data_IF_466149362914
#
_entry.id   IF_466149362914
#
_cell.length_a   1.000
_cell.length_b   1.000
_cell.length_c   1.000
_cell.angle_alpha   90.00
_cell.angle_beta   90.00
_cell.angle_gamma   90.00
#
_symmetry.space_group_name_H-M   'P 1'
#
loop_
_entity.id
_entity.type
_entity.pdbx_description
1 polymer ?
#
# COMPACT_ATOMS: atom_id res chain seq x y z
N UNK A 1 -19.81 -1.01 -14.96
CA UNK A 1 -18.76 -0.90 -16.17
C UNK A 1 -17.87 -0.01 -15.49
N UNK A 2 -16.87 -0.09 -14.86
CA UNK A 2 -15.96 1.00 -15.22
C UNK A 2 -16.00 2.07 -16.54
N UNK A 3 -16.21 3.52 -15.90
CA UNK A 3 -15.75 4.30 -17.47
C UNK A 3 -14.28 4.31 -18.01
N UNK A 4 -14.02 4.62 -18.84
CA UNK A 4 -12.57 4.22 -19.43
C UNK A 4 -11.65 5.47 -18.32
N UNK A 5 -12.27 6.55 -18.15
CA UNK A 5 -11.49 7.60 -17.88
C UNK A 5 -11.07 7.35 -15.94
N UNK A 6 -11.46 6.42 -15.13
CA UNK A 6 -11.04 5.57 -14.01
C UNK A 6 -10.84 4.39 -14.06
N UNK A 7 -10.57 3.85 -15.21
CA UNK A 7 -9.95 2.58 -14.62
C UNK A 7 -8.78 2.52 -14.89
N UNK A 8 -7.50 3.52 -15.46
CA UNK A 8 -6.26 3.40 -15.14
C UNK A 8 -6.03 3.86 -13.87
N UNK A 9 -6.49 4.73 -12.65
CA UNK A 9 -6.69 4.60 -11.62
C UNK A 9 -7.00 3.81 -10.67
N UNK A 10 -8.32 2.81 -11.30
CA UNK A 10 -8.65 1.80 -10.50
C UNK A 10 -7.56 0.69 -10.26
N UNK A 11 -7.04 0.49 -11.68
CA UNK A 11 -6.16 -0.72 -11.70
C UNK A 11 -4.79 -0.29 -11.03
N UNK A 12 -4.38 0.91 -10.78
CA UNK A 12 -2.87 1.08 -10.36
C UNK A 12 -3.71 0.80 -8.63
N UNK A 13 -4.68 1.39 -7.83
CA UNK A 13 -4.85 1.01 -6.55
C UNK A 13 -4.86 -0.48 -6.38
N UNK A 14 -5.45 -1.22 -7.79
CA UNK A 14 -5.62 -2.08 -7.51
C UNK A 14 -4.13 -2.92 -7.37
N UNK A 15 -3.29 -2.75 -7.94
CA UNK A 15 -1.82 -3.49 -8.37
C UNK A 15 -1.18 -3.05 -7.22
N UNK A 16 -1.19 -1.64 -6.73
CA UNK A 16 -0.63 -1.57 -4.97
C UNK A 16 -0.91 -2.49 -4.03
N UNK A 17 -2.34 -2.77 -4.14
CA UNK A 17 -2.61 -4.03 -2.78
C UNK A 17 -2.98 -5.30 -3.03
N UNK A 18 -2.85 -5.46 -4.28
CA UNK A 18 -2.03 -6.58 -4.69
C UNK A 18 -0.60 -6.96 -4.39
N UNK A 19 0.21 -6.19 -4.66
CA UNK A 19 1.72 -6.04 -4.79
C UNK A 19 1.92 -6.04 -3.22
N UNK A 20 1.00 -5.12 -2.73
CA UNK A 20 1.45 -5.01 -0.82
C UNK A 20 0.81 -6.56 -0.03
N UNK A 21 0.01 -7.42 -0.75
CA UNK A 21 -0.44 -8.20 -0.51
C UNK A 21 0.33 -9.77 -0.19
N UNK A 22 1.26 -9.42 -1.52
CA UNK A 22 1.58 -10.74 -1.98
C UNK A 22 3.41 -10.90 -1.06
N UNK A 23 3.38 -9.37 -0.58
CA UNK A 23 5.01 -9.44 0.10
C UNK A 23 4.85 -10.50 0.86
N UNK A 24 4.21 -11.06 1.94
CA UNK A 24 4.27 -11.96 2.98
C UNK A 24 4.82 -13.18 2.58
N UNK A 25 3.97 -13.44 1.24
CA UNK A 25 3.56 -14.68 0.96
C UNK A 25 4.99 -15.10 -0.21
N UNK A 26 5.62 -14.35 -0.33
CA UNK A 26 6.82 -14.50 -1.47
C UNK A 26 7.81 -14.07 -0.48
N UNK A 27 8.18 -13.52 0.26
CA UNK A 27 9.62 -14.20 1.21
C UNK A 27 9.29 -14.94 2.29
N UNK A 28 10.48 -15.85 2.43
CA UNK A 28 11.08 -16.41 3.25
C UNK A 28 11.43 -16.10 5.11
N UNK A 29 11.53 -14.90 4.57
CA UNK A 29 11.97 -14.24 6.32
C UNK A 29 11.25 -13.11 6.75
N UNK A 30 10.44 -12.93 7.64
CA UNK A 30 9.57 -12.17 8.39
C UNK A 30 10.40 -10.58 8.49
N UNK A 31 11.09 -10.60 8.48
CA UNK A 31 12.70 -9.25 8.53
C UNK A 31 12.49 -8.53 7.06
N UNK A 32 12.57 -9.62 5.79
CA UNK A 32 12.75 -9.23 4.60
C UNK A 32 11.45 -8.51 4.42
N UNK A 33 10.38 -9.12 4.49
CA UNK A 33 8.73 -9.26 4.42
C UNK A 33 8.47 -7.38 4.88
N UNK A 34 9.16 -7.60 6.58
CA UNK A 34 8.81 -6.26 7.14
C UNK A 34 9.75 -4.63 6.13
N UNK A 35 10.77 -5.44 5.83
CA UNK A 35 11.78 -4.08 5.21
C UNK A 35 10.99 -3.56 3.97
N UNK A 36 10.43 -4.50 3.48
CA UNK A 36 9.27 -4.47 1.75
C UNK A 36 8.37 -3.45 1.91
N UNK A 37 7.97 -3.85 2.81
CA UNK A 37 6.60 -3.46 3.57
C UNK A 37 6.82 -1.53 4.27
N UNK A 38 7.73 -1.39 4.95
CA UNK A 38 8.29 -0.19 5.43
C UNK A 38 8.63 0.51 4.08
N UNK A 39 9.66 -0.08 3.00
CA UNK A 39 9.79 0.90 1.54
C UNK A 39 8.31 1.36 1.26
N UNK A 40 7.36 0.35 1.18
CA UNK A 40 5.91 1.13 0.96
C UNK A 40 5.61 1.87 1.57
N UNK A 41 5.71 2.16 3.35
CA UNK A 41 4.92 2.92 3.80
C UNK A 41 5.17 4.32 3.46
N UNK A 42 7.42 3.94 3.26
CA UNK A 42 7.69 5.35 3.19
C UNK A 42 7.39 6.03 1.51
N UNK A 43 6.86 5.35 0.50
CA UNK A 43 6.78 5.25 -0.79
C UNK A 43 5.33 6.31 -0.04
N UNK A 44 4.41 5.66 0.23
CA UNK A 44 3.21 6.60 0.60
C UNK A 44 3.03 7.70 0.77
N UNK A 45 3.74 8.03 2.46
CA UNK A 45 4.38 9.12 2.80
C UNK A 45 5.22 9.72 2.34
N UNK A 46 6.06 9.45 0.78
CA UNK A 46 6.20 10.83 0.21
C UNK A 46 5.25 11.32 -0.97
N UNK A 47 4.40 10.16 -1.26
CA UNK A 47 3.28 10.61 -2.30
C UNK A 47 2.30 11.67 -1.34
N UNK A 48 2.33 11.80 0.16
CA UNK A 48 1.28 12.24 0.68
C UNK A 48 2.28 13.61 1.06
N UNK A 49 3.43 13.84 0.73
CA UNK A 49 4.40 15.29 0.80
C UNK A 49 3.96 15.83 -0.25
N UNK A 50 3.60 15.34 -1.06
CA UNK A 50 4.17 15.71 -2.65
C UNK A 50 5.91 15.77 -2.98
N UNK A 51 6.49 14.86 -2.54
CA UNK A 51 8.14 14.47 -2.20
C UNK A 51 8.39 13.40 -2.80
N UNK A 52 7.51 12.90 -3.52
CA UNK A 52 7.46 11.05 -4.71
C UNK A 52 8.58 11.43 -5.28
N UNK A 53 9.48 11.90 -5.62
CA UNK A 53 10.48 11.73 -6.49
C UNK A 53 11.85 10.80 -6.43
N UNK A 54 11.92 10.80 -4.97
CA UNK A 54 12.95 9.81 -4.42
C UNK A 54 12.29 8.27 -4.34
N UNK A 55 11.93 8.11 -3.98
CA UNK A 55 11.27 6.77 -3.74
C UNK A 55 10.69 5.44 -4.57
N UNK A 56 9.46 6.30 -5.74
CA UNK A 56 8.63 5.74 -6.33
C UNK A 56 10.06 5.66 -7.68
N UNK A 57 11.14 6.37 -7.94
CA UNK A 57 11.70 6.60 -9.38
C UNK A 57 11.82 4.87 -8.97
N UNK A 58 11.35 4.58 -10.53
CA UNK A 58 11.57 3.44 -10.90
C UNK A 58 10.63 1.71 -10.70
N UNK A 59 9.79 2.40 -9.69
CA UNK A 59 8.75 1.10 -9.40
C UNK A 59 7.79 1.43 -10.23
N UNK A 60 7.01 0.73 -11.34
CA UNK A 60 5.74 0.86 -11.79
C UNK A 60 4.78 1.23 -11.43
N UNK A 61 4.05 0.21 -10.51
CA UNK A 61 3.00 0.65 -9.59
C UNK A 61 3.48 1.78 -8.61
N UNK A 62 4.26 2.25 -7.96
CA UNK A 62 4.47 3.67 -7.43
C UNK A 62 4.27 4.84 -8.03
N UNK A 63 4.79 4.63 -9.68
CA UNK A 63 4.78 5.28 -10.45
C UNK A 63 3.14 5.49 -10.67
N UNK A 64 2.30 4.62 -11.29
CA UNK A 64 0.92 4.69 -11.76
C UNK A 64 0.36 4.43 -10.43
N UNK A 65 0.47 4.22 -9.09
CA UNK A 65 -0.28 5.43 -8.35
C UNK A 65 -0.37 6.42 -8.10
N UNK A 66 1.12 7.15 -7.77
CA UNK A 66 1.14 8.51 -7.97
C UNK A 66 0.35 9.25 -8.88
N UNK A 67 0.73 8.53 -9.97
CA UNK A 67 -0.86 9.36 -11.31
C UNK A 67 -2.14 9.12 -11.16
N UNK A 68 -2.09 8.01 -10.54
CA UNK A 68 -3.91 8.31 -10.32
C UNK A 68 -4.60 8.64 -8.89
N UNK A 69 -3.49 9.19 -8.15
CA UNK A 69 -3.83 10.24 -6.86
C UNK A 69 -3.61 11.86 -7.16
N UNK A 70 -2.53 12.33 -8.19
CA UNK A 70 -2.39 13.10 -8.56
C UNK A 70 -1.46 13.87 -7.60
N UNK A 71 -0.90 14.96 -7.91
CA UNK A 71 0.32 15.69 -6.97
C UNK A 71 -0.12 16.56 -5.84
N UNK A 72 -1.32 16.24 -5.47
CA UNK A 72 -2.12 16.74 -4.36
C UNK A 72 -3.31 15.69 -3.89
N UNK A 73 -3.11 14.34 -3.42
CA UNK A 73 -3.85 13.72 -2.79
C UNK A 73 -4.50 14.45 -1.93
N UNK A 74 -6.42 13.67 -2.00
CA UNK A 74 -6.95 14.03 -0.69
C UNK A 74 -6.97 13.37 0.69
N UNK A 75 -6.89 14.12 1.65
CA UNK A 75 -6.53 13.48 3.06
C UNK A 75 -7.09 12.20 3.10
N UNK A 76 -8.36 11.83 2.45
CA UNK A 76 -9.21 10.81 2.75
C UNK A 76 -7.94 9.58 1.72
N UNK A 77 -7.80 9.89 0.54
CA UNK A 77 -7.16 9.07 -0.03
C UNK A 77 -5.30 8.65 0.41
N UNK A 78 -5.11 9.62 1.09
CA UNK A 78 -3.28 9.46 2.12
C UNK A 78 -3.73 8.50 3.16
N UNK A 79 -4.67 8.82 3.85
CA UNK A 79 -5.22 8.15 5.23
C UNK A 79 -5.34 6.70 4.52
N UNK A 80 -6.20 6.40 3.24
CA UNK A 80 -6.36 4.90 3.04
C UNK A 80 -5.26 4.30 2.64
N UNK A 81 -4.44 4.90 2.08
CA UNK A 81 -3.61 4.47 1.02
C UNK A 81 -2.58 3.50 2.41
N UNK A 82 -2.38 4.67 3.56
CA UNK A 82 -1.35 4.52 4.45
C UNK A 82 -2.11 3.03 5.08
N UNK A 83 -3.18 2.88 5.68
CA UNK A 83 -4.07 2.31 6.38
C UNK A 83 -3.62 0.69 6.43
N UNK A 84 -3.57 0.54 4.44
CA UNK A 84 -3.69 -0.33 3.81
C UNK A 84 -2.30 -1.26 4.10
N UNK A 85 -1.24 -0.50 4.01
CA UNK A 85 0.12 -0.70 4.50
C UNK A 85 0.43 -1.13 6.00
N UNK A 86 -0.08 -0.17 6.46
CA UNK A 86 -0.13 -0.61 8.08
C UNK A 86 -0.46 -1.63 8.85
N UNK A 87 -1.81 -1.78 8.08
CA UNK A 87 -2.14 -3.43 7.94
C UNK A 87 -1.91 -4.64 7.89
N UNK A 88 -0.91 -4.44 6.79
CA UNK A 88 -0.10 -5.83 5.71
C UNK A 88 1.45 -5.41 6.85
N UNK A 89 1.66 -4.46 7.45
CA UNK A 89 2.98 -4.69 8.64
C UNK A 89 2.69 -5.09 10.11
N UNK A 90 0.95 -5.04 10.22
CA UNK A 90 0.51 -5.18 11.60
C UNK A 90 0.59 -7.39 11.06
N UNK A 91 -0.32 -7.56 10.14
CA UNK A 91 -0.09 -8.72 9.96
C UNK A 91 1.31 -9.50 9.96
N UNK A 92 2.36 -9.29 9.00
CA UNK A 92 3.56 -9.80 8.94
C UNK A 92 4.42 -10.00 10.04
N UNK A 93 3.58 -8.94 11.36
CA UNK A 93 4.29 -9.13 12.78
C UNK A 93 3.90 -10.14 13.19
N UNK A 94 2.55 -10.30 13.14
CA UNK A 94 1.36 -11.25 14.31
C UNK A 94 2.49 -12.95 13.24
N UNK A 95 2.85 -13.20 14.29
CA UNK A 95 3.34 -14.66 14.35
C UNK A 95 2.22 -15.69 14.34
N UNK A 96 0.86 -15.74 13.59
CA UNK A 96 -0.53 -16.53 13.98
C UNK A 96 -1.40 -15.51 13.24
N UNK A 97 -2.40 -16.44 13.60
CA UNK A 97 -3.98 -16.02 12.77
C UNK A 97 -4.67 -14.97 13.61
N UNK A 98 -5.58 -14.63 13.37
CA UNK A 98 -6.48 -13.15 13.94
C UNK A 98 -6.84 -13.64 15.19
N UNK A 99 -6.67 -13.09 16.32
CA UNK A 99 -7.02 -13.68 17.48
C UNK A 99 -8.24 -13.82 18.06
N UNK A 100 -9.54 -12.60 17.58
CA UNK A 100 -10.75 -12.11 18.23
C UNK A 100 -10.99 -11.40 17.21
N UNK A 101 -12.72 -10.91 17.25
CA UNK A 101 -13.55 -10.15 16.35
C UNK A 101 -12.85 -9.02 16.85
N UNK A 102 -12.49 -8.26 17.58
CA UNK A 102 -12.02 -6.87 17.42
C UNK A 102 -10.68 -6.29 16.83
N UNK A 103 -9.69 -7.86 16.57
CA UNK A 103 -8.74 -7.49 15.99
C UNK A 103 -9.22 -7.92 14.84
N UNK A 104 -10.13 -8.67 14.18
CA UNK A 104 -10.27 -8.47 12.93
C UNK A 104 -10.99 -7.05 12.12
N UNK A 105 -11.86 -6.38 13.23
CA UNK A 105 -12.18 -5.36 13.13
C UNK A 105 -11.67 -3.81 12.87
N UNK A 106 -10.28 -3.97 13.65
CA UNK A 106 -8.90 -3.39 13.51
C UNK A 106 -8.61 -3.68 12.31
N UNK A 107 -8.62 -4.53 11.47
CA UNK A 107 -8.14 -4.97 10.21
C UNK A 107 -8.82 -4.57 9.21
N UNK A 108 -9.93 -4.84 9.16
CA UNK A 108 -11.00 -4.71 8.11
C UNK A 108 -11.72 -2.99 7.62
#
# INVERSE_FOLDING_TARGET
>A
HLSRTHAPAAFAVRAFNVETASIAGATTESATALARLAWWRDVVDGLARGEANVEAKGHPVARALRAAIGATPSAHARVLMRRIVDARIADARQSGGVEDAAALERYA
#
